data_IF_330738067970
#
_entry.id   IF_330738067970
#
_cell.length_a   1.000
_cell.length_b   1.000
_cell.length_c   1.000
_cell.angle_alpha   90.00
_cell.angle_beta   90.00
_cell.angle_gamma   90.00
#
_symmetry.space_group_name_H-M   'P 1'
#
loop_
_entity.id
_entity.type
_entity.pdbx_description
1 polymer ?
#
# COMPACT_ATOMS: atom_id res chain seq x y z
N UNK A 1 3.04 13.43 7.20
CA UNK A 1 3.72 12.03 6.30
C UNK A 1 3.12 11.10 7.23
N UNK A 2 2.76 10.02 6.02
CA UNK A 2 1.64 8.70 6.50
C UNK A 2 2.50 7.95 6.96
N UNK A 3 2.05 6.98 7.62
CA UNK A 3 2.73 5.68 7.95
C UNK A 3 3.57 4.62 6.96
N UNK A 4 3.29 4.67 5.88
CA UNK A 4 3.95 3.45 4.90
C UNK A 4 5.42 4.51 4.72
N UNK A 5 4.94 6.12 3.95
CA UNK A 5 6.22 6.19 4.34
C UNK A 5 7.23 6.77 5.35
N UNK A 6 6.96 6.45 6.75
CA UNK A 6 7.31 6.45 7.85
C UNK A 6 8.46 4.87 8.11
N UNK A 7 7.49 4.15 7.29
CA UNK A 7 8.14 2.97 7.44
C UNK A 7 8.89 2.29 6.56
N UNK A 8 9.61 2.84 5.53
CA UNK A 8 10.07 2.92 4.38
C UNK A 8 11.64 3.60 4.30
N UNK A 9 12.36 2.95 4.59
CA UNK A 9 13.90 4.16 4.25
C UNK A 9 13.40 5.77 3.23
N UNK A 10 14.10 6.69 3.84
CA UNK A 10 13.74 7.63 3.07
C UNK A 10 14.92 7.95 1.97
N UNK A 11 14.26 7.39 1.05
CA UNK A 11 14.47 7.83 -0.48
C UNK A 11 13.88 9.03 -1.04
N UNK A 12 14.74 10.28 -1.57
CA UNK A 12 14.03 11.35 -1.93
C UNK A 12 13.31 10.41 -3.74
N UNK A 13 11.83 10.75 -3.51
CA UNK A 13 11.12 10.61 -4.57
C UNK A 13 10.27 9.01 -4.54
N UNK A 14 10.45 8.22 -3.28
CA UNK A 14 10.16 6.88 -2.76
C UNK A 14 8.96 6.96 -2.16
N UNK A 15 7.62 7.35 -2.57
CA UNK A 15 6.08 7.76 -2.45
C UNK A 15 5.64 6.53 -2.87
N UNK A 16 5.22 5.67 -1.40
CA UNK A 16 4.91 4.59 -1.99
C UNK A 16 3.41 4.51 -1.17
N UNK A 17 3.20 5.25 -0.60
CA UNK A 17 1.72 5.84 -0.46
C UNK A 17 1.11 6.00 -1.19
N UNK A 18 1.55 7.13 -2.21
CA UNK A 18 0.74 7.17 -3.47
C UNK A 18 -0.09 5.99 -4.32
N UNK A 19 1.32 4.74 -4.94
CA UNK A 19 0.58 3.49 -5.34
C UNK A 19 -0.22 2.94 -4.16
N UNK A 20 -0.18 2.99 -2.65
CA UNK A 20 -1.31 2.53 -2.09
C UNK A 20 -2.35 3.23 -2.16
N UNK A 21 -2.52 4.03 -2.03
CA UNK A 21 -4.21 5.03 -2.61
C UNK A 21 -4.55 5.04 -3.73
N UNK A 22 -3.73 5.00 -5.07
CA UNK A 22 -4.42 4.80 -6.08
C UNK A 22 -4.82 3.53 -6.28
N UNK A 23 -4.05 2.22 -5.80
CA UNK A 23 -4.86 1.27 -5.92
C UNK A 23 -6.07 1.04 -4.71
N UNK A 24 -6.09 1.82 -3.75
CA UNK A 24 -7.43 1.63 -3.09
C UNK A 24 -8.58 2.17 -4.02
N UNK A 25 -8.27 3.65 -4.77
CA UNK A 25 -9.12 4.10 -5.46
C UNK A 25 -9.44 3.06 -6.25
N UNK A 26 -8.96 2.11 -7.22
CA UNK A 26 -8.89 1.41 -8.53
C UNK A 26 -9.95 -0.10 -7.87
N UNK A 27 -9.62 -0.56 -6.36
CA UNK A 27 -10.20 -1.73 -6.18
C UNK A 27 -11.82 -0.93 -5.80
N UNK A 28 -12.64 -1.08 -6.64
CA UNK A 28 -14.13 -0.65 -5.96
C UNK A 28 -14.55 -2.17 -5.08
N UNK A 29 -14.93 -1.73 -4.09
CA UNK A 29 -15.59 -2.70 -2.85
C UNK A 29 -15.12 -3.61 -2.42
N UNK A 30 -14.14 -4.54 -3.06
CA UNK A 30 -13.66 -6.11 -3.17
C UNK A 30 -12.28 -5.82 -3.09
N UNK A 31 -11.65 -4.79 -2.50
CA UNK A 31 -10.11 -4.61 -2.48
C UNK A 31 -9.03 -6.14 -3.48
N UNK A 32 -9.79 -5.89 -4.86
CA UNK A 32 -8.86 -7.08 -5.73
C UNK A 32 -9.07 -6.09 -6.89
N UNK A 33 -7.90 -6.11 -7.51
CA UNK A 33 -7.77 -6.07 -9.24
C UNK A 33 -7.28 -7.32 -9.76
N UNK A 34 -8.17 -7.32 -11.00
CA UNK A 34 -7.83 -7.99 -11.86
C UNK A 34 -7.13 -7.44 -12.64
N UNK A 35 -5.88 -8.05 -13.44
CA UNK A 35 -5.28 -7.57 -14.52
C UNK A 35 -4.87 -6.46 -14.80
N UNK A 36 -4.85 -5.56 -13.60
CA UNK A 36 -4.73 -3.50 -13.64
C UNK A 36 -3.61 -3.13 -15.00
N UNK A 37 -3.96 -2.08 -16.05
CA UNK A 37 -3.09 -1.64 -16.34
C UNK A 37 -1.86 -1.12 -16.14
N UNK A 38 -0.97 -1.40 -16.04
CA UNK A 38 0.21 -1.07 -14.92
C UNK A 38 0.63 0.57 -15.78
N UNK A 39 0.59 0.55 -16.73
CA UNK A 39 0.53 1.98 -17.53
C UNK A 39 -0.28 3.15 -16.85
N UNK A 40 -1.24 2.77 -17.03
CA UNK A 40 -2.94 3.54 -16.22
C UNK A 40 -2.13 3.88 -14.93
N UNK A 41 -1.90 2.71 -14.51
CA UNK A 41 -1.48 2.99 -12.65
C UNK A 41 -0.96 3.69 -12.26
N UNK A 42 0.59 3.71 -13.23
CA UNK A 42 1.56 4.19 -13.18
C UNK A 42 1.52 5.74 -13.24
N UNK A 43 0.67 6.04 -14.26
CA UNK A 43 0.14 7.22 -14.32
C UNK A 43 -0.15 7.92 -13.34
N UNK A 44 -1.78 7.19 -13.12
CA UNK A 44 -2.09 7.96 -11.86
C UNK A 44 -2.08 8.02 -10.63
N UNK A 45 -0.75 6.88 -10.63
CA UNK A 45 -0.10 7.64 -8.70
C UNK A 45 0.88 8.27 -8.95
N UNK A 46 1.08 9.21 -10.22
CA UNK A 46 1.60 9.86 -10.86
C UNK A 46 2.96 9.88 -10.98
N UNK A 47 4.02 8.95 -11.81
CA UNK A 47 4.37 9.00 -12.44
C UNK A 47 4.68 8.92 -14.29
N UNK A 48 5.51 10.03 -14.36
CA UNK A 48 5.32 10.70 -16.01
C UNK A 48 6.89 10.63 -16.30
N UNK A 49 7.61 9.37 -16.06
CA UNK A 49 8.63 9.41 -17.09
C UNK A 49 9.05 8.23 -17.51
N UNK A 50 9.89 7.87 -18.49
CA UNK A 50 10.29 7.02 -19.38
C UNK A 50 10.13 5.27 -18.40
N UNK A 51 10.38 5.43 -16.92
CA UNK A 51 10.67 4.61 -16.07
C UNK A 51 9.02 4.33 -15.44
N UNK A 52 8.15 5.14 -15.63
CA UNK A 52 7.10 4.87 -14.70
C UNK A 52 6.21 3.73 -14.45
N UNK A 53 6.09 2.70 -15.30
CA UNK A 53 5.89 1.32 -15.11
C UNK A 53 7.03 0.63 -14.19
N UNK A 54 7.94 0.48 -14.39
CA UNK A 54 9.23 0.04 -13.28
C UNK A 54 8.84 0.73 -12.09
N UNK A 55 8.87 1.79 -11.76
CA UNK A 55 8.62 2.75 -10.71
C UNK A 55 7.89 2.22 -9.53
N UNK A 56 6.21 1.97 -10.32
CA UNK A 56 5.31 1.40 -9.57
C UNK A 56 5.36 -0.04 -9.51
N UNK A 57 6.01 -1.29 -9.81
CA UNK A 57 6.51 -1.92 -10.09
C UNK A 57 7.49 -2.17 -7.98
N UNK A 58 7.97 -1.74 -8.30
CA UNK A 58 9.05 -1.07 -6.95
C UNK A 58 7.99 -0.87 -5.57
N UNK A 59 7.16 -0.31 -6.02
CA UNK A 59 6.36 0.50 -5.15
C UNK A 59 5.38 -1.06 -4.74
N UNK A 60 4.76 -1.27 -5.52
CA UNK A 60 4.23 -2.61 -5.28
C UNK A 60 4.72 -3.39 -4.35
N UNK A 61 6.13 -3.90 -4.86
CA UNK A 61 7.00 -4.88 -4.21
C UNK A 61 7.06 -4.70 -2.89
N UNK A 62 7.38 -2.89 -2.46
CA UNK A 62 7.64 -2.48 -1.47
C UNK A 62 6.12 -2.57 -0.56
N UNK A 63 5.07 -2.88 -1.17
CA UNK A 63 3.88 -2.93 -0.36
C UNK A 63 3.31 -4.54 -0.02
N UNK A 64 3.68 -5.23 -0.68
CA UNK A 64 4.38 -6.51 -0.57
C UNK A 64 4.98 -6.96 0.46
N UNK A 65 6.19 -6.32 0.43
CA UNK A 65 7.08 -6.56 1.57
C UNK A 65 6.63 -5.82 3.20
N UNK A 66 6.21 -4.77 3.06
CA UNK A 66 4.88 -4.54 4.44
C UNK A 66 3.61 -5.10 4.79
N UNK A 67 3.46 -5.96 3.87
CA UNK A 67 2.40 -6.71 3.91
C UNK A 67 0.70 -5.92 3.88
N UNK A 68 0.82 -5.11 2.71
CA UNK A 68 -0.32 -3.80 2.37
C UNK A 68 -0.95 -4.59 1.45
N UNK A 69 -0.36 -5.49 0.75
CA UNK A 69 -0.69 -6.08 -0.58
C UNK A 69 -0.41 -7.63 -0.93
N UNK A 70 -1.06 -8.48 -1.92
CA UNK A 70 -0.47 -9.41 -2.12
C UNK A 70 -0.75 -9.77 -3.58
N UNK A 71 0.60 -10.34 -4.76
CA UNK A 71 -0.05 -10.17 -5.76
C UNK A 71 0.10 -11.35 -6.18
N UNK A 72 -0.25 -12.17 -7.34
CA UNK A 72 -0.10 -13.48 -7.84
C UNK A 72 0.28 -13.06 -9.66
N UNK A 73 0.84 -14.09 -10.37
CA UNK A 73 0.75 -14.02 -11.41
C UNK A 73 -0.57 -14.09 -12.52
N UNK A 74 -0.55 -13.17 -13.70
CA UNK A 74 -1.51 -13.70 -14.48
C UNK A 74 -0.86 -13.79 -15.95
N UNK A 75 -1.10 -15.00 -16.48
CA UNK A 75 0.13 -15.46 -17.82
C UNK A 75 1.27 -14.69 -17.20
N UNK A 76 1.80 -14.33 -18.22
CA UNK A 76 3.19 -13.43 -18.13
C UNK A 76 3.54 -12.28 -17.71
N UNK A 77 2.70 -11.95 -16.81
CA UNK A 77 2.57 -10.33 -15.74
C UNK A 77 2.74 -10.83 -14.64
N UNK A 78 3.91 -10.40 -14.09
CA UNK A 78 3.77 -10.85 -12.28
C UNK A 78 2.73 -10.50 -11.76
N UNK A 79 2.59 -9.31 -11.81
CA UNK A 79 1.59 -7.91 -11.23
C UNK A 79 0.25 -8.92 -11.68
N UNK A 80 -0.38 -9.35 -12.13
CA UNK A 80 -1.30 -9.84 -12.57
C UNK A 80 -2.93 -10.11 -11.65
N UNK A 81 -2.26 -10.09 -10.43
CA UNK A 81 -3.58 -10.09 -9.80
C UNK A 81 -2.97 -9.49 -8.58
N UNK A 82 -3.69 -8.32 -7.95
CA UNK A 82 -3.85 -7.12 -6.80
C UNK A 82 -4.59 -7.63 -5.94
N UNK A 83 -4.22 -7.77 -3.81
CA UNK A 83 -5.10 -7.80 -3.60
C UNK A 83 -5.07 -7.26 -2.01
N UNK A 84 -5.51 -6.07 -1.89
CA UNK A 84 -5.45 -5.00 -0.63
C UNK A 84 -6.06 -6.19 0.43
N UNK A 85 -4.95 -5.47 1.45
CA UNK A 85 -5.45 -6.83 2.58
C UNK A 85 -6.05 -5.25 3.63
N UNK A 86 -6.68 -5.85 4.75
CA UNK A 86 -7.61 -5.01 5.71
C UNK A 86 -6.19 -4.14 5.95
N UNK A 87 -6.05 -2.78 5.94
CA UNK A 87 -5.09 -1.90 6.57
C UNK A 87 -4.99 -2.17 7.70
N UNK A 88 -5.91 -2.15 8.79
CA UNK A 88 -5.61 -2.34 10.21
C UNK A 88 -5.07 -3.43 10.54
N UNK A 89 -5.48 -4.64 10.16
CA UNK A 89 -4.63 -5.97 10.24
C UNK A 89 -3.29 -5.97 10.52
N UNK A 90 -2.43 -4.78 9.08
CA UNK A 90 -1.60 -4.94 8.70
C UNK A 90 -0.39 -3.67 9.35
N UNK A 91 -1.64 -2.53 10.29
CA UNK A 91 -1.10 -1.78 11.25
C UNK A 91 -0.72 -2.28 12.50
N UNK A 92 -1.80 -3.17 12.84
CA UNK A 92 -1.51 -4.25 14.00
C UNK A 92 -0.27 -5.18 14.40
N UNK A 93 0.04 -6.13 13.04
CA UNK A 93 0.91 -7.00 13.03
C UNK A 93 1.73 -6.11 13.05
N UNK A 94 2.61 -4.94 12.37
CA UNK A 94 3.59 -4.01 12.66
C UNK A 94 4.32 -3.26 13.25
N UNK A 95 3.06 -3.09 14.43
CA UNK A 95 3.29 -2.69 16.22
C UNK A 95 3.55 -3.62 16.86
N UNK A 96 3.01 -4.94 16.18
CA UNK A 96 3.21 -6.04 17.12
C UNK A 96 4.87 -6.19 16.95
N UNK A 97 6.22 -6.05 16.13
CA UNK A 97 7.27 -6.50 15.36
C UNK A 97 7.71 -4.77 15.21
N UNK A 98 7.59 -3.81 16.21
CA UNK A 98 7.82 -2.52 16.99
C UNK A 98 9.06 -1.67 15.75
N UNK A 99 8.04 -1.56 14.98
CA UNK A 99 7.92 -0.75 13.56
C UNK A 99 7.56 0.38 13.36
N UNK A 100 6.56 0.56 14.43
CA UNK A 100 5.89 2.00 14.53
C UNK A 100 5.89 2.70 15.58
N UNK A 101 6.26 3.89 15.57
CA UNK A 101 6.42 5.18 17.18
C UNK A 101 4.91 4.63 17.65
N UNK A 102 5.29 5.02 18.99
CA UNK A 102 4.37 4.68 20.00
C UNK A 102 3.12 5.94 19.75
N UNK A 103 4.09 7.19 19.14
CA UNK A 103 2.83 8.75 19.35
C UNK A 103 2.12 8.05 18.05
N UNK A 104 2.38 7.32 16.88
CA UNK A 104 1.59 7.44 15.72
C UNK A 104 0.58 6.51 16.32
N UNK A 105 0.75 5.66 16.80
CA UNK A 105 0.34 4.19 17.56
C UNK A 105 -0.97 4.74 18.11
N UNK A 106 -0.82 5.27 19.06
CA UNK A 106 -1.72 6.68 20.33
C UNK A 106 -2.50 7.05 19.32
N UNK A 107 -2.36 8.17 18.47
CA UNK A 107 -3.01 8.52 17.24
C UNK A 107 -4.41 7.73 16.46
N UNK A 108 -3.32 6.51 16.55
CA UNK A 108 -4.00 5.44 15.43
C UNK A 108 -5.45 4.63 16.33
N UNK A 109 -5.33 4.57 17.57
CA UNK A 109 -5.92 4.03 18.57
C UNK A 109 -7.04 4.95 18.95
N UNK A 110 -6.41 6.03 18.82
CA UNK A 110 -7.93 7.37 19.63
C UNK A 110 -8.53 7.33 18.06
N UNK A 111 -8.10 7.43 16.90
CA UNK A 111 -9.23 7.31 15.45
C UNK A 111 -10.14 6.34 15.69
N UNK A 112 -9.44 4.83 15.49
CA UNK A 112 -10.39 3.40 15.90
C UNK A 112 -11.26 3.70 17.06
N UNK A 113 -11.00 4.19 17.51
CA UNK A 113 -11.97 4.45 19.04
C UNK A 113 -12.97 5.22 18.27
N UNK A 114 -12.56 6.44 17.59
CA UNK A 114 -14.01 7.58 17.23
C UNK A 114 -14.62 7.32 16.21
N UNK A 115 -14.12 6.07 15.38
CA UNK A 115 -15.24 5.62 14.43
C UNK A 115 -15.78 4.04 14.77
N UNK A 116 -16.03 3.97 16.33
CA UNK A 116 -15.94 2.55 16.93
C UNK A 116 -15.42 1.46 16.28
N UNK A 117 -14.73 1.31 15.65
CA UNK A 117 -13.93 0.03 15.18
C UNK A 117 -12.62 -0.28 16.49
N UNK A 118 -12.99 -1.47 16.24
CA UNK A 118 -11.80 -2.62 17.35
C UNK A 118 -11.31 -3.44 16.61
N UNK A 119 -9.56 -2.66 17.24
CA UNK A 119 -8.85 -3.86 16.43
C UNK A 119 -8.84 -5.25 16.60
N UNK A 120 -8.72 -6.23 15.33
CA UNK A 120 -9.21 -7.49 15.71
C UNK A 120 -7.55 -8.80 16.34
#
# INVERSE_FOLDING_TARGET
>A
MTLIEELVERKKGHDVSRVYFELWCRAFDEGFLDGPDEESCAFAAGFTTERSVRSWKERIDTLVELGFVRIAPRGTRPQGYILILDPHKVVKILHGEKRIRAEWWGAYIKRCSEIGYTLP
#
